data_IF_657327024428
#
_entry.id   IF_657327024428
#
_cell.length_a   1.000
_cell.length_b   1.000
_cell.length_c   1.000
_cell.angle_alpha   90.00
_cell.angle_beta   90.00
_cell.angle_gamma   90.00
#
_symmetry.space_group_name_H-M   'P 1'
#
loop_
_entity.id
_entity.type
_entity.pdbx_description
1 polymer ?
#
# COMPACT_ATOMS: atom_id res chain seq x y z
N UNK A 1 17.97 -14.35 -4.47
CA UNK A 1 17.57 -12.99 -4.92
C UNK A 1 18.02 -13.18 -6.72
N UNK A 2 19.16 -13.28 -7.46
CA UNK A 2 19.12 -13.38 -9.35
C UNK A 2 18.05 -13.55 -9.64
N UNK A 3 17.25 -14.97 -9.19
CA UNK A 3 16.63 -15.76 -9.95
C UNK A 3 14.61 -14.75 -9.87
N UNK A 4 14.62 -13.96 -9.03
CA UNK A 4 13.30 -13.25 -9.16
C UNK A 4 14.22 -11.74 -9.52
N UNK A 5 15.10 -11.73 -9.06
CA UNK A 5 15.35 -10.32 -10.26
C UNK A 5 15.15 -10.38 -11.59
N UNK A 6 15.40 -11.48 -12.44
CA UNK A 6 15.43 -11.92 -13.98
C UNK A 6 13.68 -12.12 -14.39
N UNK A 7 12.83 -12.77 -13.27
CA UNK A 7 12.02 -12.89 -13.62
C UNK A 7 10.74 -11.70 -13.82
N UNK A 8 11.47 -10.61 -12.83
CA UNK A 8 11.04 -9.55 -12.64
C UNK A 8 11.07 -8.42 -13.78
N UNK A 9 12.14 -8.91 -14.53
CA UNK A 9 12.32 -8.45 -15.55
C UNK A 9 12.10 -8.73 -16.61
N UNK A 10 11.56 -9.78 -16.66
CA UNK A 10 10.74 -10.38 -18.28
C UNK A 10 8.99 -10.62 -17.99
N UNK A 11 8.78 -9.92 -16.30
CA UNK A 11 6.96 -9.59 -16.21
C UNK A 11 6.70 -8.77 -17.06
N UNK A 12 5.52 -8.11 -17.73
CA UNK A 12 5.42 -7.11 -18.43
C UNK A 12 4.25 -6.16 -17.00
N UNK A 13 4.20 -6.74 -15.96
CA UNK A 13 2.93 -6.28 -14.86
C UNK A 13 4.02 -5.40 -14.19
N UNK A 14 5.29 -6.13 -14.07
CA UNK A 14 6.55 -5.69 -13.00
C UNK A 14 6.57 -4.01 -13.50
N UNK A 15 6.82 -4.17 -14.84
CA UNK A 15 7.50 -2.99 -15.75
C UNK A 15 5.91 -1.68 -15.97
N UNK A 16 5.06 -2.32 -16.26
CA UNK A 16 3.73 -1.33 -16.37
C UNK A 16 3.20 -0.79 -14.76
N UNK A 17 3.04 -1.29 -13.92
CA UNK A 17 2.76 -1.59 -12.17
C UNK A 17 4.04 -0.26 -11.90
N UNK A 18 5.32 -1.03 -11.99
CA UNK A 18 6.74 -0.09 -11.53
C UNK A 18 7.02 1.06 -12.27
N UNK A 19 6.41 0.95 -13.39
CA UNK A 19 6.32 2.65 -14.14
C UNK A 19 5.33 3.27 -13.86
N UNK A 20 4.50 2.82 -13.38
CA UNK A 20 3.12 3.37 -12.82
C UNK A 20 3.61 4.52 -11.35
N UNK A 21 3.78 3.76 -10.65
CA UNK A 21 4.54 3.64 -9.61
C UNK A 21 5.34 4.89 -9.63
N UNK A 22 6.73 4.86 -10.64
CA UNK A 22 7.74 5.61 -10.93
C UNK A 22 7.35 6.62 -11.34
N UNK A 23 6.15 6.91 -12.52
CA UNK A 23 5.63 8.16 -12.87
C UNK A 23 5.46 8.93 -11.69
N UNK A 24 4.17 8.54 -10.67
CA UNK A 24 3.66 9.10 -9.68
C UNK A 24 4.70 9.76 -8.77
N UNK A 25 5.52 8.75 -8.35
CA UNK A 25 6.81 9.45 -6.97
C UNK A 25 7.30 10.58 -8.25
N UNK A 26 7.94 10.44 -9.00
CA UNK A 26 8.71 11.23 -9.96
C UNK A 26 7.95 12.50 -10.09
N UNK A 27 6.91 13.13 -10.10
CA UNK A 27 5.59 13.61 -10.57
C UNK A 27 4.87 14.52 -8.79
N UNK A 28 5.19 13.62 -8.06
CA UNK A 28 5.44 14.24 -6.86
C UNK A 28 6.53 14.64 -6.19
N UNK A 29 7.24 14.30 -6.45
CA UNK A 29 8.43 15.01 -6.30
C UNK A 29 8.70 16.19 -6.99
N UNK A 30 9.05 16.13 -7.85
CA UNK A 30 9.11 17.16 -9.08
C UNK A 30 7.68 18.34 -9.16
N UNK A 31 6.25 17.88 -8.23
CA UNK A 31 5.58 18.95 -7.56
C UNK A 31 6.45 20.35 -7.68
N UNK A 32 6.95 21.05 -6.82
CA UNK A 32 7.21 22.22 -7.32
C UNK A 32 8.08 22.80 -8.98
N UNK A 33 8.06 22.29 -9.55
CA UNK A 33 8.41 22.30 -11.35
C UNK A 33 7.93 22.40 -11.82
N UNK A 34 6.81 20.92 -11.91
CA UNK A 34 5.75 20.83 -12.83
C UNK A 34 4.36 21.53 -12.53
N UNK A 35 4.09 21.98 -11.31
CA UNK A 35 3.04 22.84 -11.19
C UNK A 35 3.22 24.38 -11.07
N UNK A 36 2.46 24.59 -12.61
CA UNK A 36 2.69 26.14 -13.23
C UNK A 36 2.08 27.05 -12.30
N UNK A 37 1.34 26.84 -11.80
CA UNK A 37 0.27 27.41 -10.76
C UNK A 37 0.42 27.21 -9.26
N UNK A 38 0.06 28.44 -8.48
CA UNK A 38 0.17 27.79 -7.14
C UNK A 38 -1.26 27.18 -6.63
N UNK A 39 -1.06 26.02 -6.16
CA UNK A 39 -2.05 24.70 -5.82
C UNK A 39 -3.05 25.33 -5.02
N UNK A 40 -2.41 26.52 -4.15
CA UNK A 40 -3.38 27.03 -3.12
C UNK A 40 -4.06 28.46 -3.54
N UNK A 41 -3.92 29.00 -4.39
CA UNK A 41 -3.95 30.10 -5.02
C UNK A 41 -5.69 29.83 -5.55
N UNK A 42 -6.43 30.61 -4.70
CA UNK A 42 -7.83 31.21 -5.17
C UNK A 42 -8.12 32.12 -6.12
N UNK A 43 -9.06 31.99 -7.20
CA UNK A 43 -9.29 32.91 -8.13
C UNK A 43 -10.50 32.84 -8.88
N UNK A 44 -11.39 33.07 -7.67
CA UNK A 44 -12.97 33.36 -8.03
C UNK A 44 -13.49 34.00 -9.32
N UNK A 45 -12.81 34.66 -10.05
CA UNK A 45 -12.96 35.03 -11.07
C UNK A 45 -13.07 34.03 -11.97
N UNK A 46 -12.23 32.51 -11.94
CA UNK A 46 -11.66 32.01 -13.07
C UNK A 46 -12.22 30.71 -12.65
N UNK A 47 -13.33 30.53 -11.49
CA UNK A 47 -13.65 29.46 -11.17
C UNK A 47 -14.60 28.64 -12.40
N UNK A 48 -14.38 27.23 -11.76
CA UNK A 48 -14.82 26.01 -12.64
C UNK A 48 -14.61 26.47 -14.56
N UNK A 49 -13.60 26.76 -14.69
CA UNK A 49 -13.15 26.93 -16.29
C UNK A 49 -12.29 25.05 -16.61
N UNK A 50 -12.95 25.58 -17.89
CA UNK A 50 -12.49 24.39 -18.80
C UNK A 50 -11.01 24.04 -19.15
N UNK A 51 -10.90 22.71 -19.32
CA UNK A 51 -9.02 22.27 -19.63
C UNK A 51 -8.34 23.31 -20.76
N UNK A 52 -7.71 24.35 -20.30
CA UNK A 52 -7.01 24.96 -21.26
C UNK A 52 -5.65 25.06 -21.74
N UNK A 53 -4.85 25.76 -22.21
CA UNK A 53 -3.56 26.06 -22.42
C UNK A 53 -2.65 26.91 -21.21
N UNK A 54 -4.15 27.88 -20.33
CA UNK A 54 -3.41 28.31 -19.17
C UNK A 54 -3.30 27.37 -17.97
N UNK A 55 -4.79 26.76 -18.04
CA UNK A 55 -4.97 25.75 -16.84
C UNK A 55 -5.39 24.52 -17.71
N UNK A 56 -4.36 23.29 -17.45
CA UNK A 56 -4.36 22.48 -18.39
C UNK A 56 -5.51 21.54 -18.00
N UNK A 57 -6.06 21.25 -16.27
CA UNK A 57 -6.72 20.32 -16.25
C UNK A 57 -7.88 21.11 -15.65
N UNK A 58 -7.95 22.29 -15.86
CA UNK A 58 -9.27 23.15 -15.78
C UNK A 58 -8.99 23.55 -14.25
N UNK A 59 -10.01 24.51 -13.49
CA UNK A 59 -9.41 25.09 -13.07
C UNK A 59 -11.28 24.26 -11.83
N UNK A 60 -11.09 24.55 -10.35
CA UNK A 60 -12.10 24.12 -9.37
C UNK A 60 -12.81 25.19 -8.83
N UNK A 61 -13.48 24.74 -8.00
CA UNK A 61 -14.87 25.91 -7.54
C UNK A 61 -14.42 27.21 -7.21
N UNK A 62 -13.10 27.23 -6.48
CA UNK A 62 -12.39 28.32 -5.83
C UNK A 62 -11.63 28.85 -7.06
N UNK A 63 -11.38 28.15 -7.87
CA UNK A 63 -10.61 28.98 -8.85
C UNK A 63 -9.07 28.47 -9.10
N UNK A 64 -8.85 27.34 -8.19
CA UNK A 64 -7.75 26.65 -8.32
C UNK A 64 -7.59 25.81 -9.50
N UNK A 65 -6.19 25.92 -10.10
CA UNK A 65 -5.48 24.98 -11.01
C UNK A 65 -5.41 23.36 -10.35
N UNK A 66 -5.79 22.85 -11.12
CA UNK A 66 -6.65 21.49 -11.26
C UNK A 66 -5.63 20.45 -10.81
N UNK A 67 -4.42 21.07 -12.15
CA UNK A 67 -3.06 19.88 -12.32
C UNK A 67 -2.07 20.33 -11.03
N UNK A 68 -2.09 21.49 -11.14
CA UNK A 68 -1.28 21.84 -9.77
C UNK A 68 -1.93 20.83 -8.41
N UNK A 69 -3.04 21.11 -8.04
CA UNK A 69 -3.67 20.18 -6.91
C UNK A 69 -3.61 18.53 -7.24
N UNK A 70 -3.53 17.95 -8.49
CA UNK A 70 -3.05 16.93 -8.40
C UNK A 70 -1.83 16.29 -8.13
N UNK A 71 -0.76 17.19 -8.99
CA UNK A 71 0.66 17.26 -8.78
C UNK A 71 1.11 17.37 -7.39
N UNK A 72 0.67 18.08 -6.24
CA UNK A 72 0.44 18.74 -5.18
C UNK A 72 0.01 16.93 -3.87
N UNK A 73 -1.01 17.22 -3.99
CA UNK A 73 -1.76 15.90 -4.20
C UNK A 73 -1.43 14.71 -4.05
N UNK A 74 -0.51 14.33 -4.78
CA UNK A 74 0.44 13.46 -5.12
C UNK A 74 1.23 12.79 -4.17
N UNK A 75 1.66 14.02 -3.93
CA UNK A 75 2.91 14.02 -2.56
C UNK A 75 2.20 13.72 -1.12
N UNK A 76 0.98 14.02 -1.16
CA UNK A 76 -0.13 14.00 0.03
C UNK A 76 -0.41 12.46 0.06
N UNK A 77 -0.99 12.11 -1.12
CA UNK A 77 -1.74 10.33 -1.36
C UNK A 77 -0.55 9.47 -0.97
N UNK A 78 0.47 9.56 -1.53
CA UNK A 78 1.26 8.88 -1.33
C UNK A 78 2.43 8.19 -0.36
N UNK A 79 2.45 9.84 0.71
CA UNK A 79 2.95 9.60 1.58
C UNK A 79 1.92 8.96 2.74
N UNK A 80 0.67 8.88 2.26
CA UNK A 80 -0.64 8.38 3.07
C UNK A 80 0.06 6.79 3.57
N UNK A 81 -0.03 6.56 1.65
CA UNK A 81 0.21 4.76 1.28
C UNK A 81 1.17 4.06 2.16
N UNK A 82 2.09 5.51 1.77
CA UNK A 82 3.52 4.36 2.48
C UNK A 82 3.93 4.69 3.66
N UNK A 83 3.44 5.74 4.32
CA UNK A 83 3.91 5.71 5.97
C UNK A 83 2.63 5.26 6.72
N UNK A 84 2.05 5.31 6.27
CA UNK A 84 0.66 4.37 7.01
C UNK A 84 1.19 2.69 6.96
N UNK A 85 1.49 2.78 5.76
CA UNK A 85 1.87 0.67 5.84
C UNK A 85 3.63 0.51 6.19
N UNK A 86 4.11 1.88 5.93
CA UNK A 86 4.82 1.35 6.90
C UNK A 86 5.19 1.33 8.67
N UNK A 87 4.05 1.60 9.27
CA UNK A 87 3.45 2.00 10.81
C UNK A 87 3.12 0.50 10.60
N UNK A 88 1.51 -0.09 9.75
CA UNK A 88 0.99 -1.56 9.93
C UNK A 88 2.23 -2.43 9.43
N UNK A 89 3.20 -2.17 8.96
CA UNK A 89 4.37 -3.02 8.55
C UNK A 89 5.59 -3.07 10.24
N UNK A 90 5.79 -2.45 10.17
CA UNK A 90 6.26 -2.39 11.16
C UNK A 90 5.57 -2.88 12.87
N UNK A 91 4.65 -2.48 13.10
CA UNK A 91 4.06 -3.06 14.15
C UNK A 91 3.56 -4.80 13.99
N UNK A 92 2.87 -4.42 13.03
CA UNK A 92 3.04 -6.13 12.48
C UNK A 92 3.46 -7.25 12.44
N UNK A 93 4.78 -6.51 11.93
CA UNK A 93 5.75 -7.97 11.78
C UNK A 93 6.32 -7.68 12.89
N UNK A 94 6.73 -6.70 13.93
CA UNK A 94 7.33 -7.28 15.35
C UNK A 94 6.28 -8.26 16.27
N UNK A 95 4.79 -7.84 15.93
CA UNK A 95 3.83 -8.53 17.12
C UNK A 95 3.59 -9.89 16.24
N UNK A 96 3.65 -9.70 15.19
CA UNK A 96 3.62 -11.30 14.60
C UNK A 96 4.54 -12.35 14.71
N UNK A 97 6.26 -11.70 14.47
CA UNK A 97 6.97 -12.66 14.67
C UNK A 97 7.38 -12.80 16.56
N UNK A 98 7.02 -12.03 17.14
CA UNK A 98 6.96 -12.76 18.93
C UNK A 98 5.77 -13.75 18.95
N UNK A 99 4.32 -13.13 18.68
CA UNK A 99 3.24 -14.24 18.65
C UNK A 99 3.81 -15.19 17.94
N UNK A 100 3.96 -15.63 16.77
CA UNK A 100 4.28 -16.39 16.19
C UNK A 100 5.57 -17.90 16.76
N UNK A 101 6.66 -16.95 17.10
CA UNK A 101 7.97 -17.59 17.60
C UNK A 101 7.39 -18.23 19.54
N UNK A 102 6.90 -17.32 19.89
CA UNK A 102 6.94 -17.42 21.95
C UNK A 102 5.50 -18.72 22.10
N UNK A 103 4.56 -18.07 21.04
CA UNK A 103 3.17 -19.35 21.00
C UNK A 103 2.56 -18.91 22.04
N UNK A 104 2.02 -19.67 23.11
CA UNK A 104 1.19 -19.57 24.26
C UNK A 104 0.71 -18.02 24.48
N UNK A 105 0.73 -17.75 25.85
CA UNK A 105 -0.62 -16.54 26.26
C UNK A 105 -0.31 -15.60 25.53
N UNK A 106 1.55 -15.25 24.85
CA UNK A 106 2.06 -14.22 24.17
C UNK A 106 1.36 -13.91 22.74
N UNK A 107 1.06 -15.54 22.17
CA UNK A 107 0.29 -15.66 20.80
C UNK A 107 -1.60 -15.38 21.05
N UNK A 108 -1.52 -15.50 22.52
CA UNK A 108 -3.16 -15.65 22.53
C UNK A 108 -3.34 -13.97 22.41
N UNK A 109 -2.87 -13.35 23.59
CA UNK A 109 -3.05 -12.03 23.92
C UNK A 109 -3.03 -11.10 22.23
N UNK A 110 -1.84 -11.51 21.53
CA UNK A 110 -1.86 -10.91 20.26
C UNK A 110 -2.57 -11.06 19.50
N UNK A 111 -3.29 -12.27 19.29
CA UNK A 111 -4.07 -12.67 18.20
C UNK A 111 -5.55 -12.31 18.56
N UNK A 112 -5.82 -12.02 20.10
CA UNK A 112 -6.91 -11.35 20.94
C UNK A 112 -7.02 -10.03 20.17
N UNK A 113 -6.26 -9.15 20.90
CA UNK A 113 -6.03 -7.93 20.35
C UNK A 113 -6.31 -7.67 18.45
N UNK A 114 -5.54 -8.15 17.74
CA UNK A 114 -6.31 -8.75 16.15
C UNK A 114 -7.11 -9.18 16.06
N UNK A 115 -7.64 -9.61 16.77
CA UNK A 115 -9.52 -10.31 16.70
C UNK A 115 -10.27 -8.90 16.41
N UNK A 116 -9.99 -8.61 17.93
CA UNK A 116 -10.62 -7.52 18.19
C UNK A 116 -10.65 -6.28 17.19
N UNK A 117 -9.17 -6.09 16.72
CA UNK A 117 -9.38 -4.75 15.18
C UNK A 117 -10.05 -5.39 14.31
N UNK A 118 -9.64 -6.57 13.89
CA UNK A 118 -10.37 -7.24 12.52
C UNK A 118 -12.18 -7.16 12.76
N UNK A 119 -12.79 -7.35 14.28
CA UNK A 119 -13.86 -7.34 14.24
C UNK A 119 -15.04 -6.33 14.12
N UNK A 120 -14.11 -5.09 14.02
CA UNK A 120 -14.89 -4.01 13.44
C UNK A 120 -14.72 -3.74 11.85
N UNK A 121 -15.80 -3.28 11.23
CA UNK A 121 -15.33 -2.73 9.87
C UNK A 121 -14.41 -1.73 9.27
N UNK A 122 -13.40 -1.77 8.87
CA UNK A 122 -12.03 -1.11 8.74
C UNK A 122 -12.49 0.45 8.64
N UNK A 123 -13.39 0.81 7.72
CA UNK A 123 -13.66 2.28 7.16
C UNK A 123 -14.53 2.76 8.13
N UNK A 124 -15.38 1.81 9.23
CA UNK A 124 -16.35 2.62 10.44
C UNK A 124 -15.26 2.86 11.71
N UNK A 125 -14.53 2.14 11.71
CA UNK A 125 -13.06 2.12 12.63
C UNK A 125 -12.39 3.45 12.71
N UNK A 126 -11.36 3.60 11.50
CA UNK A 126 -11.24 4.87 11.25
C UNK A 126 -11.75 5.88 10.69
N UNK A 127 -13.12 6.05 10.88
CA UNK A 127 -13.59 7.17 10.81
C UNK A 127 -14.04 7.36 12.10
N UNK A 128 -14.56 6.58 13.17
CA UNK A 128 -14.67 6.75 14.56
C UNK A 128 -13.19 7.13 15.41
N UNK A 129 -12.23 6.79 15.09
CA UNK A 129 -10.89 7.16 15.46
C UNK A 129 -10.27 8.51 15.06
N UNK A 130 -10.40 8.48 13.50
CA UNK A 130 -9.79 10.04 12.90
C UNK A 130 -10.91 11.25 13.60
N UNK A 131 -12.24 10.53 13.62
CA UNK A 131 -12.93 11.77 14.65
C UNK A 131 -12.82 12.05 15.98
N UNK A 132 -12.60 11.21 16.39
CA UNK A 132 -12.15 11.04 18.37
C UNK A 132 -10.81 11.91 18.11
N UNK A 133 -9.80 12.18 17.47
CA UNK A 133 -8.63 12.74 17.44
C UNK A 133 -8.51 13.74 16.97
N UNK A 134 -9.39 14.53 16.10
CA UNK A 134 -9.55 15.81 15.51
C UNK A 134 -8.34 15.32 13.87
N UNK A 135 -9.49 15.63 12.78
CA UNK A 135 -8.96 15.18 11.76
C UNK A 135 -7.56 15.94 11.08
N UNK A 136 -6.55 15.16 11.11
CA UNK A 136 -4.90 16.17 10.46
C UNK A 136 -4.30 14.73 9.68
N UNK A 137 -3.14 15.29 8.88
CA UNK A 137 -2.54 14.44 8.09
C UNK A 137 -1.48 13.42 9.06
N UNK A 138 -1.04 14.04 10.40
CA UNK A 138 -0.56 12.84 10.97
C UNK A 138 -1.46 12.29 11.94
N UNK A 139 -2.74 12.10 12.08
CA UNK A 139 -3.97 11.10 12.44
C UNK A 139 -3.91 10.50 11.34
N UNK A 140 -4.41 10.62 10.27
CA UNK A 140 -4.64 10.07 9.17
C UNK A 140 -3.84 8.85 9.21
N UNK A 141 -2.02 9.39 8.79
CA UNK A 141 -1.11 8.29 8.96
C UNK A 141 -1.07 7.18 10.15
N UNK A 142 -1.01 7.86 11.41
CA UNK A 142 -1.22 7.29 12.54
C UNK A 142 -2.38 5.84 12.51
N UNK A 143 -3.43 6.40 12.18
CA UNK A 143 -5.03 5.77 12.39
C UNK A 143 -4.99 4.30 11.09
N UNK A 144 -4.85 5.19 10.11
CA UNK A 144 -5.00 4.22 9.29
C UNK A 144 -3.58 2.56 9.63
N UNK A 145 -2.22 3.09 10.11
CA UNK A 145 -1.46 2.58 9.83
C UNK A 145 -1.36 1.57 11.59
N UNK A 146 -2.15 2.36 12.22
CA UNK A 146 -2.22 1.25 13.65
C UNK A 146 -3.49 0.30 13.33
N UNK A 147 -4.39 0.44 12.73
CA UNK A 147 -5.45 -0.13 12.54
C UNK A 147 -5.01 -1.35 11.67
N UNK A 148 -4.06 -1.03 10.46
CA UNK A 148 -3.86 -2.06 9.44
C UNK A 148 -2.68 -3.18 10.13
N UNK A 149 -2.21 -2.67 11.42
CA UNK A 149 -1.27 -4.03 12.00
C UNK A 149 -1.76 -5.33 12.17
N UNK A 150 -3.03 -5.51 12.12
CA UNK A 150 -3.40 -6.54 13.05
C UNK A 150 -3.64 -7.49 11.73
N UNK A 151 -4.07 -7.25 10.38
CA UNK A 151 -3.83 -8.11 9.48
C UNK A 151 -2.85 -8.59 8.79
N UNK A 152 -1.51 -7.35 8.93
CA UNK A 152 0.09 -8.08 9.22
C UNK A 152 0.87 -8.86 9.97
N UNK A 153 0.42 -8.47 11.31
CA UNK A 153 0.76 -9.74 12.29
C UNK A 153 0.27 -10.81 12.01
N UNK A 154 -1.09 -11.24 11.58
CA UNK A 154 -1.60 -12.62 11.28
C UNK A 154 -0.76 -13.35 10.41
N UNK A 155 -0.72 -12.13 9.22
CA UNK A 155 0.14 -12.84 8.33
C UNK A 155 1.22 -13.84 8.95
N UNK A 156 2.35 -12.90 9.05
CA UNK A 156 3.71 -12.53 9.80
C UNK A 156 3.40 -14.13 11.23
N UNK A 157 2.90 -14.08 11.49
CA UNK A 157 2.41 -15.07 12.79
C UNK A 157 2.43 -16.78 12.11
N UNK A 158 1.29 -16.54 10.82
CA UNK A 158 0.85 -17.99 9.79
C UNK A 158 3.03 -18.57 9.71
N UNK A 159 3.34 -17.37 9.07
CA UNK A 159 4.34 -17.27 8.43
C UNK A 159 6.04 -18.41 9.45
N UNK A 160 5.65 -17.87 10.36
CA UNK A 160 6.82 -17.97 11.35
C UNK A 160 6.19 -19.84 12.08
N UNK A 161 5.27 -19.74 12.38
CA UNK A 161 4.60 -20.78 12.89
C UNK A 161 4.74 -21.93 11.82
N UNK A 162 4.84 -21.58 10.45
CA UNK A 162 6.17 -22.71 9.22
C UNK A 162 7.31 -22.72 9.44
N UNK A 163 7.61 -21.55 9.66
CA UNK A 163 9.32 -21.25 9.45
C UNK A 163 9.93 -21.86 10.75
N UNK A 164 9.25 -21.82 11.94
CA UNK A 164 10.41 -22.25 12.87
C UNK A 164 10.02 -24.06 13.45
N UNK A 165 8.96 -24.72 12.68
CA UNK A 165 8.97 -25.97 12.54
C UNK A 165 10.29 -26.18 11.40
N UNK A 166 10.78 -25.84 10.85
CA UNK A 166 11.98 -26.15 9.59
C UNK A 166 13.11 -27.17 11.04
N UNK A 167 13.62 -27.88 10.38
CA UNK A 167 15.16 -28.82 10.50
C UNK A 167 15.91 -28.01 11.34
N UNK A 168 16.71 -26.74 10.30
CA UNK A 168 17.25 -26.37 10.10
C UNK A 168 17.31 -24.95 11.45
N UNK A 169 15.89 -24.70 11.63
CA UNK A 169 15.36 -23.80 13.28
C UNK A 169 15.70 -24.48 14.43
N UNK A 170 15.07 -26.15 14.46
CA UNK A 170 15.43 -26.80 15.55
C UNK A 170 16.63 -26.97 15.77
N UNK A 171 17.94 -27.51 14.74
CA UNK A 171 18.83 -27.73 15.11
C UNK A 171 19.77 -26.56 16.03
N UNK A 172 19.24 -25.38 15.34
CA UNK A 172 19.69 -24.20 15.82
C UNK A 172 19.78 -23.85 17.51
N UNK A 173 18.16 -24.20 17.55
CA UNK A 173 17.62 -23.99 18.88
C UNK A 173 18.34 -25.63 19.36
N UNK A 174 18.69 -26.29 19.44
CA UNK A 174 18.97 -27.60 19.97
C UNK A 174 21.14 -27.17 20.19
N UNK A 175 21.39 -26.33 19.38
CA UNK A 175 22.82 -26.20 19.56
C UNK A 175 22.66 -24.79 20.78
N UNK A 176 21.78 -24.23 21.01
CA UNK A 176 21.48 -23.22 22.37
C UNK A 176 22.01 -22.13 21.53
N UNK A 177 21.57 -21.98 20.75
CA UNK A 177 21.75 -20.14 19.95
C UNK A 177 20.01 -19.71 20.75
N UNK A 178 20.76 -18.07 20.79
CA UNK A 178 19.90 -16.98 21.33
C UNK A 178 18.53 -17.00 20.68
N UNK A 179 17.30 -16.85 21.17
CA UNK A 179 16.40 -16.42 20.69
C UNK A 179 16.10 -15.53 19.58
N UNK A 180 16.91 -13.91 19.85
CA UNK A 180 17.21 -13.15 18.94
C UNK A 180 17.93 -13.38 17.85
N UNK A 181 18.89 -14.53 17.99
CA UNK A 181 19.56 -14.60 16.79
C UNK A 181 18.92 -15.31 15.56
N UNK A 182 17.82 -16.81 16.09
CA UNK A 182 16.80 -17.57 15.61
C UNK A 182 16.39 -16.40 15.09
N UNK A 183 15.18 -15.59 15.64
CA UNK A 183 14.26 -14.74 14.91
C UNK A 183 15.19 -13.86 13.96
N UNK A 184 16.12 -13.41 13.92
CA UNK A 184 16.92 -12.36 12.94
C UNK A 184 17.59 -12.67 11.88
N UNK A 185 18.66 -14.06 11.95
CA UNK A 185 19.20 -14.76 10.90
C UNK A 185 18.31 -15.81 10.42
N UNK A 186 17.20 -16.50 10.83
CA UNK A 186 16.13 -17.85 10.40
C UNK A 186 15.31 -17.38 10.29
N UNK A 187 14.12 -16.95 11.12
CA UNK A 187 12.62 -16.80 11.16
C UNK A 187 12.29 -15.65 10.10
N UNK A 188 12.90 -14.25 10.49
CA UNK A 188 12.75 -12.95 9.94
C UNK A 188 12.97 -13.10 8.15
N UNK A 189 14.18 -13.78 7.64
CA UNK A 189 14.61 -14.15 6.43
C UNK A 189 13.77 -14.46 5.70
N UNK A 190 13.63 -16.01 6.40
CA UNK A 190 12.11 -16.42 6.06
C UNK A 190 10.85 -16.47 5.43
N UNK A 191 10.19 -15.50 6.39
CA UNK A 191 8.71 -14.96 6.04
C UNK A 191 8.70 -13.47 5.54
N UNK A 192 10.19 -12.48 4.92
CA UNK A 192 10.38 -11.68 4.36
C UNK A 192 10.02 -11.44 3.05
N UNK A 193 9.56 -12.87 2.29
CA UNK A 193 8.93 -12.58 0.39
C UNK A 193 7.30 -12.33 1.02
N UNK A 194 6.50 -13.18 2.04
CA UNK A 194 5.06 -12.85 2.04
C UNK A 194 4.69 -11.46 2.40
N UNK A 195 5.61 -10.52 3.06
CA UNK A 195 5.40 -9.33 3.85
C UNK A 195 6.24 -7.95 3.08
N UNK A 196 6.62 -8.61 2.10
CA UNK A 196 7.07 -7.60 1.08
C UNK A 196 5.42 -7.29 0.27
N UNK A 197 5.41 -8.58 -0.10
CA UNK A 197 4.13 -8.70 -0.95
C UNK A 197 3.04 -8.18 -0.54
N UNK A 198 2.79 -8.48 0.90
CA UNK A 198 1.50 -7.86 1.40
C UNK A 198 2.01 -6.34 1.97
N UNK A 199 3.02 -5.80 2.27
CA UNK A 199 3.40 -4.28 2.20
C UNK A 199 2.78 -3.85 0.70
N UNK A 200 3.40 -4.23 -0.41
CA UNK A 200 3.10 -3.28 -1.79
C UNK A 200 1.27 -3.27 -1.91
N UNK A 201 0.52 -3.99 -1.59
CA UNK A 201 -0.34 -4.20 -1.55
C UNK A 201 -1.38 -3.34 -0.48
N UNK A 202 -0.44 -3.41 0.44
CA UNK A 202 -1.30 -2.75 1.46
C UNK A 202 -1.23 -1.24 1.52
N UNK A 203 -0.17 -0.71 0.38
CA UNK A 203 -0.11 0.50 -0.30
C UNK A 203 -1.49 0.98 -0.27
N UNK A 204 -1.55 0.53 -1.79
CA UNK A 204 -2.74 0.48 -2.14
C UNK A 204 -4.21 0.74 -1.44
N UNK A 205 -4.10 -0.24 -0.66
CA UNK A 205 -5.96 -0.22 0.42
C UNK A 205 -5.71 0.87 1.37
N UNK A 206 -4.01 1.37 1.92
CA UNK A 206 -4.06 2.70 2.69
C UNK A 206 -4.36 4.13 1.39
N UNK A 207 -3.72 3.92 0.36
CA UNK A 207 -4.21 5.28 -0.15
C UNK A 207 -5.90 5.62 -0.59
N UNK A 208 -6.77 3.76 -0.79
CA UNK A 208 -8.21 3.75 -0.52
C UNK A 208 -8.06 4.63 0.14
N UNK A 209 -8.08 3.79 1.82
CA UNK A 209 -8.66 4.45 2.78
C UNK A 209 -8.28 5.74 3.20
N UNK A 210 -7.53 6.53 2.92
CA UNK A 210 -7.31 7.76 2.84
C UNK A 210 -8.12 8.53 1.99
N UNK A 211 -8.47 8.06 0.94
CA UNK A 211 -9.30 8.79 0.03
C UNK A 211 -10.30 9.02 0.30
N UNK A 212 -11.31 7.74 0.89
CA UNK A 212 -12.66 7.63 1.44
C UNK A 212 -12.54 8.29 2.90
N UNK A 213 -11.47 8.41 3.46
CA UNK A 213 -11.69 9.64 4.70
C UNK A 213 -11.36 10.91 4.61
N UNK A 214 -10.79 11.29 3.45
CA UNK A 214 -10.84 12.72 2.40
C UNK A 214 -12.11 12.72 1.65
N UNK A 215 -12.34 12.13 1.25
CA UNK A 215 -14.01 11.94 0.70
C UNK A 215 -14.95 12.39 1.86
N UNK A 216 -15.09 11.86 2.74
CA UNK A 216 -16.13 12.05 3.90
C UNK A 216 -15.72 13.39 4.93
N UNK A 217 -14.59 14.06 4.67
CA UNK A 217 -14.29 15.20 4.96
C UNK A 217 -13.43 15.40 6.44
N UNK A 218 -13.23 13.83 6.74
CA UNK A 218 -12.23 13.21 7.38
C UNK A 218 -10.69 13.13 7.40
N UNK A 219 -10.03 13.32 6.25
CA UNK A 219 -9.09 13.20 5.77
C UNK A 219 -7.85 14.45 5.85
N UNK A 220 -7.20 15.26 5.20
CA UNK A 220 -6.07 15.95 5.07
C UNK A 220 -6.96 17.28 4.85
N UNK A 221 -6.72 18.39 6.28
CA UNK A 221 -7.24 19.57 5.81
C UNK A 221 -6.68 20.07 4.98
N UNK A 222 -8.03 21.09 4.63
CA UNK A 222 -7.34 22.55 3.45
C UNK A 222 -6.41 23.35 4.37
N UNK A 223 -5.43 23.71 3.45
CA UNK A 223 -5.39 24.13 2.33
C UNK A 223 -4.76 23.16 1.47
N UNK A 224 -4.39 22.01 2.37
CA UNK A 224 -3.33 20.96 1.64
C UNK A 224 -4.11 20.00 0.41
N UNK A 225 -3.99 19.83 -0.83
CA UNK A 225 -4.63 18.92 -1.42
C UNK A 225 -4.16 17.66 -0.96
N UNK A 226 -5.21 16.42 -1.25
CA UNK A 226 -5.03 15.38 -1.27
C UNK A 226 -6.48 15.00 -2.64
N UNK A 227 -5.67 13.64 -3.39
CA UNK A 227 -6.57 13.46 -4.29
C UNK A 227 -7.79 12.86 -3.56
N UNK A 228 -8.12 12.52 -2.61
CA UNK A 228 -9.63 12.11 -2.24
C UNK A 228 -10.07 13.34 -1.71
N UNK A 229 -9.83 14.45 -1.03
CA UNK A 229 -9.86 15.71 -1.24
C UNK A 229 -10.46 16.27 -2.33
N UNK A 230 -9.62 16.33 -3.03
CA UNK A 230 -10.03 16.93 -4.54
C UNK A 230 -11.47 16.01 -4.70
N UNK A 231 -11.54 14.54 -5.13
CA UNK A 231 -13.27 14.26 -4.99
C UNK A 231 -13.92 15.14 -4.41
N UNK A 232 -13.78 14.95 -3.15
CA UNK A 232 -14.86 16.01 -2.31
C UNK A 232 -14.96 16.91 -2.30
N UNK A 233 -14.26 18.19 -2.75
CA UNK A 233 -14.23 19.52 -3.05
C UNK A 233 -15.20 19.29 -4.73
N UNK A 234 -15.25 18.00 -5.61
CA UNK A 234 -16.00 18.50 -6.89
C UNK A 234 -16.95 17.12 -6.69
N UNK A 235 -17.48 16.97 -5.70
CA UNK A 235 -18.54 15.84 -5.59
C UNK A 235 -19.98 16.52 -5.63
N UNK A 236 -20.47 17.53 -5.77
CA UNK A 236 -21.61 18.36 -6.42
C UNK A 236 -22.36 18.35 -7.34
N UNK A 237 -23.48 18.15 -7.59
CA UNK A 237 -23.90 17.80 -8.69
C UNK A 237 -23.91 18.82 -9.93
N UNK A 238 -23.97 19.63 -9.69
CA UNK A 238 -23.49 20.88 -10.47
C UNK A 238 -21.78 21.36 -11.00
N UNK A 239 -21.00 20.37 -10.28
CA UNK A 239 -19.71 20.62 -10.70
C UNK A 239 -19.83 19.25 -11.43
N UNK A 240 -20.21 18.06 -11.05
CA UNK A 240 -20.17 16.48 -11.96
C UNK A 240 -20.45 17.05 -13.23
N UNK A 241 -21.32 17.61 -13.68
CA UNK A 241 -22.28 18.22 -15.20
C UNK A 241 -21.64 19.09 -15.52
N UNK A 242 -20.75 20.22 -14.87
CA UNK A 242 -20.39 21.20 -15.36
C UNK A 242 -18.83 21.15 -15.94
N UNK A 243 -18.23 20.84 -14.92
CA UNK A 243 -16.87 20.61 -14.31
C UNK A 243 -16.57 18.90 -13.84
N UNK A 244 -16.58 18.27 -14.75
CA UNK A 244 -16.23 16.74 -14.42
C UNK A 244 -14.85 16.79 -13.88
N UNK A 245 -13.79 17.76 -14.45
CA UNK A 245 -12.47 17.35 -14.95
C UNK A 245 -12.04 16.92 -13.10
N UNK A 246 -12.95 18.22 -12.17
CA UNK A 246 -12.21 18.24 -10.82
C UNK A 246 -12.65 16.99 -10.24
N UNK A 247 -13.00 15.86 -10.99
CA UNK A 247 -13.08 14.99 -9.97
C UNK A 247 -12.78 13.20 -10.65
N UNK A 248 -12.52 13.37 -12.00
CA UNK A 248 -11.99 12.90 -13.04
C UNK A 248 -11.14 12.38 -13.06
N UNK A 249 -10.09 13.40 -12.87
CA UNK A 249 -8.18 13.40 -13.04
C UNK A 249 -7.91 12.88 -11.50
N UNK A 250 -8.32 13.61 -10.30
CA UNK A 250 -7.87 12.58 -8.86
C UNK A 250 -7.98 11.65 -8.80
N UNK A 251 -9.53 11.28 -9.59
CA UNK A 251 -9.98 9.42 -9.38
C UNK A 251 -9.04 8.76 -10.54
N UNK A 252 -8.97 9.57 -11.85
CA UNK A 252 -7.56 8.33 -12.56
C UNK A 252 -6.55 8.31 -11.56
N UNK A 253 -6.19 9.19 -11.19
CA UNK A 253 -4.37 9.19 -9.83
C UNK A 253 -5.08 8.26 -9.59
N UNK A 254 -5.90 8.01 -8.70
CA UNK A 254 -6.00 7.25 -7.25
C UNK A 254 -6.20 5.88 -8.34
N UNK A 255 -6.76 5.93 -9.14
CA UNK A 255 -7.53 4.19 -9.92
C UNK A 255 -5.45 4.11 -10.29
N UNK A 256 -4.92 4.92 -10.92
CA UNK A 256 -3.51 4.83 -11.71
C UNK A 256 -2.46 4.13 -10.39
N UNK A 257 -2.83 4.64 -9.01
CA UNK A 257 -1.77 4.24 -8.00
C UNK A 257 -2.18 2.87 -7.66
N UNK A 258 -3.67 2.41 -7.30
CA UNK A 258 -4.01 1.08 -7.14
C UNK A 258 -3.70 0.28 -7.80
N UNK A 259 -3.70 0.32 -9.34
CA UNK A 259 -3.36 -0.41 -10.06
C UNK A 259 -2.22 -0.76 -9.98
N UNK A 260 -1.41 0.49 -10.40
CA UNK A 260 0.61 0.28 -10.27
C UNK A 260 0.81 -0.46 -9.24
N UNK A 261 0.39 -0.56 -7.83
CA UNK A 261 0.71 -0.88 -6.70
C UNK A 261 0.42 -2.38 -6.70
N UNK A 262 -0.75 -2.70 -6.89
CA UNK A 262 -1.12 -4.78 -7.43
C UNK A 262 -0.46 -5.37 -8.27
N UNK A 263 -0.56 -4.07 -9.35
CA UNK A 263 0.01 -5.02 -10.46
C UNK A 263 1.71 -5.44 -10.36
N UNK A 264 2.13 -4.51 -9.52
CA UNK A 264 3.86 -4.62 -8.88
C UNK A 264 3.76 -5.75 -7.71
N UNK A 265 2.58 -5.46 -6.25
CA UNK A 265 2.59 -6.58 -5.33
C UNK A 265 2.25 -8.08 -6.00
N UNK A 266 1.73 -8.32 -7.42
CA UNK A 266 1.43 -9.44 -8.38
C UNK A 266 2.57 -10.15 -8.96
N UNK A 267 3.87 -9.10 -9.65
CA UNK A 267 4.50 -9.49 -10.09
C UNK A 267 6.16 -9.55 -8.99
N UNK A 268 5.78 -9.24 -7.72
CA UNK A 268 6.69 -9.55 -6.85
C UNK A 268 6.24 -10.32 -6.17
N UNK A 269 4.64 -10.78 -5.77
CA UNK A 269 4.32 -12.29 -5.65
C UNK A 269 5.16 -13.16 -6.61
N UNK A 270 4.53 -13.30 -7.84
CA UNK A 270 5.11 -14.55 -9.04
C UNK A 270 6.57 -15.08 -8.80
N UNK A 271 7.19 -13.58 -8.59
CA UNK A 271 8.99 -13.86 -8.59
C UNK A 271 9.37 -14.10 -7.26
N UNK A 272 8.54 -14.38 -6.03
CA UNK A 272 9.26 -14.12 -5.09
C UNK A 272 8.57 -15.95 -4.74
N UNK A 273 8.21 -16.23 -5.48
CA UNK A 273 6.83 -18.06 -4.99
C UNK A 273 8.31 -18.87 -5.85
N UNK A 274 8.63 -19.81 -4.83
CA UNK A 274 9.70 -21.21 -4.63
C UNK A 274 8.89 -22.18 -5.62
N UNK A 275 8.09 -22.08 -5.62
CA UNK A 275 7.03 -23.52 -5.84
C UNK A 275 6.22 -23.31 -7.82
N UNK A 276 6.59 -22.20 -8.20
CA UNK A 276 6.79 -21.83 -9.45
C UNK A 276 7.36 -22.04 -10.51
N UNK A 277 8.87 -22.69 -9.90
CA UNK A 277 9.59 -23.39 -10.67
C UNK A 277 9.44 -25.05 -10.97
N UNK A 278 8.08 -25.67 -10.22
CA UNK A 278 8.00 -27.04 -10.07
C UNK A 278 6.80 -26.99 -11.44
N UNK A 279 6.07 -25.84 -11.66
CA UNK A 279 5.10 -25.88 -12.90
C UNK A 279 5.55 -25.81 -14.24
N UNK A 280 7.20 -25.81 -14.60
CA UNK A 280 7.62 -25.18 -15.45
C UNK A 280 8.60 -26.32 -16.01
N UNK A 281 8.39 -27.77 -15.21
CA UNK A 281 9.20 -29.23 -15.91
C UNK A 281 8.18 -29.62 -16.71
N UNK A 282 8.45 -29.51 -18.06
CA UNK A 282 7.27 -29.80 -19.01
C UNK A 282 7.64 -31.62 -18.30
N UNK A 283 6.37 -32.04 -18.00
CA UNK A 283 5.60 -33.40 -17.53
C UNK A 283 5.98 -34.59 -18.90
N UNK A 284 7.05 -34.47 -19.96
CA UNK A 284 7.36 -35.23 -20.33
C UNK A 284 8.84 -35.65 -20.94
N UNK A 285 9.33 -35.25 -20.31
CA UNK A 285 10.81 -36.25 -20.01
C UNK A 285 10.48 -37.75 -19.94
N UNK A 286 9.88 -38.21 -20.22
CA UNK A 286 9.79 -39.63 -20.08
C UNK A 286 11.19 -40.09 -19.95
N UNK A 287 10.54 -40.93 -18.50
CA UNK A 287 11.80 -42.11 -17.76
C UNK A 287 12.40 -42.73 -19.13
N UNK A 288 13.75 -43.68 -19.54
CA UNK A 288 13.96 -43.85 -20.26
C UNK A 288 13.43 -45.35 -19.95
N UNK A 289 12.60 -46.24 -20.64
CA UNK A 289 11.99 -47.64 -20.47
C UNK A 289 13.27 -48.82 -20.44
N UNK A 290 13.64 -49.10 -19.31
CA UNK A 290 14.33 -49.75 -18.67
C UNK A 290 14.07 -51.12 -18.20
N UNK A 291 12.88 -51.45 -19.17
CA UNK A 291 11.91 -52.71 -19.83
C UNK A 291 12.10 -53.67 -21.03
N UNK A 292 13.79 -53.66 -21.39
CA UNK A 292 13.56 -54.15 -22.23
C UNK A 292 14.93 -55.06 -22.36
N UNK A 293 15.27 -55.99 -21.79
CA UNK A 293 16.33 -56.91 -22.20
C UNK A 293 17.50 -56.84 -23.10
#
# INVERSE_FOLDING_TARGET
MSRAAARLRTDPRAWFGGGVVLLLVLMALAAPIVARHNPFGVDLINSLEPPSVAHWFGTDVQGRDVWARLVYGARVSLSVGIVSQGIALVLGVVLGLVAGYYGRWVDETVMRLADITLAFPTLLLLIALVAALQPSLTVVFITIGVVGWAGMARLVRGQVLVVRELEFVQAERALGARDARILAKHILPGVIAPVVIAATLGIAGAIMAESSLSFLGLGVQPPTPSWGSMIADGRDLYQLRHAPWTSVFPGLAIGAAVLGFNLLGDALRDALDPHAVRAAVPRGAGLPDISRP
#
